data_IF_281551262765
#
_entry.id   IF_281551262765
#
_cell.length_a   1.000
_cell.length_b   1.000
_cell.length_c   1.000
_cell.angle_alpha   90.00
_cell.angle_beta   90.00
_cell.angle_gamma   90.00
#
_symmetry.space_group_name_H-M   'P 1'
#
loop_
_entity.id
_entity.type
_entity.pdbx_description
1 polymer ?
#
# COMPACT_ATOMS: atom_id res chain seq x y z
N UNK A 1 -14.32 23.26 50.93
CA UNK A 1 -14.06 23.59 49.72
C UNK A 1 -15.62 23.42 48.54
N UNK A 2 -15.66 24.90 48.19
CA UNK A 2 -16.91 25.31 47.93
C UNK A 2 -17.67 24.42 46.93
N UNK A 3 -18.45 24.23 46.32
CA UNK A 3 -19.02 23.54 44.99
C UNK A 3 -18.34 24.14 43.93
N UNK A 4 -18.46 25.38 44.17
CA UNK A 4 -18.20 26.60 42.76
C UNK A 4 -16.61 26.00 42.27
N UNK A 5 -15.81 26.05 43.35
CA UNK A 5 -14.30 25.21 43.59
C UNK A 5 -13.91 23.84 42.51
N UNK A 6 -15.06 22.98 42.96
CA UNK A 6 -14.68 22.16 42.68
C UNK A 6 -15.37 21.88 41.10
N UNK A 7 -16.20 22.31 41.04
CA UNK A 7 -16.71 22.83 39.10
C UNK A 7 -15.54 23.37 38.71
N UNK A 8 -14.96 24.60 39.09
CA UNK A 8 -13.57 25.15 38.29
C UNK A 8 -12.47 23.97 38.24
N UNK A 9 -12.21 23.42 39.03
CA UNK A 9 -11.33 22.22 39.26
C UNK A 9 -11.53 21.59 38.14
N UNK A 10 -12.99 21.10 38.33
CA UNK A 10 -13.44 19.84 37.21
C UNK A 10 -13.08 20.27 35.71
N UNK A 11 -13.87 21.85 35.81
CA UNK A 11 -13.55 22.61 34.42
C UNK A 11 -11.81 22.19 33.51
N UNK A 12 -10.87 22.52 34.65
CA UNK A 12 -9.49 22.74 34.39
C UNK A 12 -9.31 21.04 33.97
N UNK A 13 -9.34 20.51 34.70
CA UNK A 13 -8.62 18.82 34.30
C UNK A 13 -9.56 18.69 33.17
N UNK A 14 -11.17 18.98 32.88
CA UNK A 14 -11.36 18.59 31.35
C UNK A 14 -11.19 18.84 30.68
N UNK A 15 -10.60 20.56 30.49
CA UNK A 15 -9.99 21.17 29.26
C UNK A 15 -8.75 20.21 29.09
N UNK A 16 -7.52 19.90 30.23
CA UNK A 16 -6.26 19.74 29.73
C UNK A 16 -6.35 18.64 29.25
N UNK A 17 -7.60 17.30 29.90
CA UNK A 17 -7.95 16.06 29.57
C UNK A 17 -7.79 16.03 27.66
N UNK A 18 -9.03 17.08 27.52
CA UNK A 18 -9.29 17.08 26.05
C UNK A 18 -8.11 17.38 25.35
N UNK A 19 -7.33 18.47 25.21
CA UNK A 19 -6.12 19.23 24.91
C UNK A 19 -4.91 18.36 24.92
N UNK A 20 -4.97 17.43 25.52
CA UNK A 20 -3.95 16.35 25.43
C UNK A 20 -4.44 15.09 24.32
N UNK A 21 -5.83 14.60 24.82
CA UNK A 21 -6.00 13.55 23.81
C UNK A 21 -6.36 13.89 22.64
N UNK A 22 -6.56 15.21 22.08
CA UNK A 22 -6.94 16.06 20.92
C UNK A 22 -5.11 16.05 19.83
N UNK A 23 -4.33 16.35 20.92
CA UNK A 23 -2.79 16.25 20.43
C UNK A 23 -2.46 14.73 20.24
N UNK A 24 -2.68 13.99 20.75
CA UNK A 24 -2.27 12.78 21.39
C UNK A 24 -3.26 11.98 19.84
N UNK A 25 -4.26 11.95 19.39
CA UNK A 25 -4.99 11.73 18.52
C UNK A 25 -4.54 12.56 17.21
N UNK A 26 -4.18 13.26 16.96
CA UNK A 26 -3.56 14.54 15.60
C UNK A 26 -2.11 13.45 15.10
N UNK A 27 -1.14 13.49 16.94
CA UNK A 27 -0.26 12.97 15.83
C UNK A 27 -0.18 11.42 15.64
N UNK A 28 -1.25 10.85 16.19
CA UNK A 28 -1.31 9.24 15.48
C UNK A 28 -1.91 9.46 14.43
N UNK A 29 -2.74 10.52 13.86
CA UNK A 29 -3.54 10.67 12.63
C UNK A 29 -2.82 11.08 11.86
N UNK A 30 -1.35 11.91 11.90
CA UNK A 30 -0.43 12.27 10.81
C UNK A 30 0.63 11.20 11.05
N UNK A 31 1.01 10.59 11.96
CA UNK A 31 2.26 8.92 11.54
C UNK A 31 1.19 8.17 10.66
N UNK A 32 -0.29 7.88 10.33
CA UNK A 32 -0.77 7.44 9.64
C UNK A 32 -0.98 7.91 8.33
N UNK A 33 -2.00 9.15 8.20
CA UNK A 33 -0.51 9.71 6.66
C UNK A 33 0.16 9.12 6.30
N UNK A 34 1.41 9.91 6.93
CA UNK A 34 2.68 9.42 6.27
C UNK A 34 2.80 8.29 5.66
N UNK A 35 2.63 7.44 6.73
CA UNK A 35 2.60 5.53 6.16
C UNK A 35 1.70 5.55 5.27
N UNK A 36 0.26 5.85 4.77
CA UNK A 36 -0.53 5.82 4.13
C UNK A 36 0.43 6.74 2.36
N UNK A 37 1.15 7.92 2.68
CA UNK A 37 1.54 8.43 2.16
C UNK A 37 2.88 7.49 1.05
N UNK A 38 3.71 6.59 1.81
CA UNK A 38 5.29 6.26 1.51
C UNK A 38 4.30 4.72 1.17
N UNK A 39 3.16 3.89 1.42
CA UNK A 39 2.92 3.00 0.98
C UNK A 39 2.55 3.31 -0.34
N UNK A 40 1.46 4.65 -0.73
CA UNK A 40 0.92 4.97 -1.92
C UNK A 40 1.99 5.47 -2.37
N UNK A 41 2.93 5.77 -2.65
CA UNK A 41 4.46 5.67 -3.66
C UNK A 41 5.51 4.74 -3.80
N UNK A 42 5.09 3.93 -2.81
CA UNK A 42 5.96 2.22 -3.10
C UNK A 42 5.19 1.59 -4.28
N UNK A 43 3.57 1.33 -3.89
CA UNK A 43 2.44 0.69 -5.18
C UNK A 43 2.94 1.79 -6.30
N UNK A 44 2.36 2.84 -6.19
CA UNK A 44 3.13 3.50 -7.62
C UNK A 44 3.78 3.39 -8.42
N UNK A 45 5.10 2.99 -7.79
CA UNK A 45 6.71 2.67 -8.40
C UNK A 45 7.09 1.07 -8.73
N UNK A 46 5.80 0.36 -7.80
CA UNK A 46 5.85 -0.68 -8.36
C UNK A 46 4.71 -0.94 -9.99
N UNK A 47 3.65 -0.30 -9.53
CA UNK A 47 3.31 -0.28 -11.13
C UNK A 47 3.70 0.18 -12.37
N UNK A 48 4.12 1.30 -12.23
CA UNK A 48 5.83 1.74 -13.10
C UNK A 48 6.27 1.34 -13.53
N UNK A 49 7.38 0.72 -12.86
CA UNK A 49 8.35 -0.60 -12.95
C UNK A 49 7.36 -1.64 -14.08
N UNK A 50 6.32 -2.10 -13.41
CA UNK A 50 5.36 -3.43 -14.27
C UNK A 50 5.09 -2.56 -15.68
N UNK A 51 4.45 -1.40 -15.61
CA UNK A 51 4.59 -0.64 -16.70
C UNK A 51 5.31 -1.06 -17.81
N UNK A 52 6.56 -0.02 -17.39
CA UNK A 52 8.07 -0.32 -17.95
C UNK A 52 8.65 -1.67 -18.81
N UNK A 53 8.47 -2.68 -17.55
CA UNK A 53 8.62 -3.96 -18.03
C UNK A 53 8.25 -4.61 -19.12
N UNK A 54 6.82 -4.08 -19.75
CA UNK A 54 6.10 -4.26 -20.91
C UNK A 54 6.75 -3.56 -22.51
N UNK A 55 7.49 -2.78 -21.50
CA UNK A 55 8.33 -2.02 -23.24
C UNK A 55 9.52 -2.35 -23.71
N UNK A 56 9.57 -3.31 -25.14
CA UNK A 56 10.98 -3.31 -25.60
C UNK A 56 12.00 -2.78 -25.86
N UNK A 57 12.51 -1.12 -25.30
CA UNK A 57 13.03 0.07 -25.17
C UNK A 57 13.36 0.08 -23.85
N UNK A 58 13.14 -0.15 -22.44
CA UNK A 58 12.93 -0.38 -21.36
C UNK A 58 14.31 -0.21 -20.99
N UNK A 59 15.15 -0.07 -20.15
CA UNK A 59 16.68 -0.59 -19.80
C UNK A 59 16.20 -1.41 -18.51
N UNK A 60 16.46 -2.69 -19.05
CA UNK A 60 16.52 -3.73 -17.81
C UNK A 60 17.36 -3.73 -16.75
N UNK A 61 18.44 -3.17 -16.95
CA UNK A 61 19.02 -3.18 -15.59
C UNK A 61 18.50 -1.90 -14.85
N UNK A 62 18.48 -1.19 -14.99
CA UNK A 62 17.77 0.24 -14.08
C UNK A 62 16.49 -0.10 -13.33
N UNK A 63 15.78 -0.81 -14.30
CA UNK A 63 14.30 -1.74 -13.78
C UNK A 63 14.49 -2.56 -12.66
N UNK A 64 15.19 -4.05 -12.75
CA UNK A 64 15.89 -4.53 -12.09
C UNK A 64 16.71 -3.65 -10.70
N UNK A 65 17.10 -2.74 -11.10
CA UNK A 65 17.50 -2.30 -9.65
C UNK A 65 16.18 -1.83 -8.77
N UNK A 66 15.44 -1.15 -9.24
CA UNK A 66 14.36 -0.21 -9.16
C UNK A 66 13.12 -1.21 -8.87
N UNK A 67 13.11 -2.10 -9.01
CA UNK A 67 12.24 -3.59 -8.42
C UNK A 67 12.80 -4.00 -7.43
N UNK A 68 14.38 -4.33 -7.12
CA UNK A 68 14.74 -5.01 -5.74
C UNK A 68 14.61 -3.63 -5.13
N UNK A 69 14.71 -2.17 -5.00
CA UNK A 69 14.47 -1.46 -3.78
C UNK A 69 13.02 -1.32 -3.92
N UNK A 70 12.13 -1.40 -4.54
CA UNK A 70 10.51 -1.44 -4.14
C UNK A 70 10.30 -2.69 -3.51
N UNK A 71 10.72 -4.18 -3.44
CA UNK A 71 10.61 -5.35 -3.22
C UNK A 71 10.64 -5.21 -1.63
N UNK A 72 11.85 -4.14 -1.30
CA UNK A 72 12.95 -4.20 0.24
C UNK A 72 11.63 -2.89 0.42
N UNK A 73 11.42 -2.04 -0.10
CA UNK A 73 10.16 -1.41 0.26
C UNK A 73 8.94 -1.89 0.84
N UNK A 74 8.44 -2.84 0.10
CA UNK A 74 7.16 -3.50 0.55
C UNK A 74 7.04 -4.23 1.48
N UNK A 75 8.14 -5.10 1.93
CA UNK A 75 9.16 -5.76 2.89
C UNK A 75 8.75 -5.00 4.87
N UNK A 76 9.45 -3.54 4.24
CA UNK A 76 9.30 -3.03 5.80
C UNK A 76 8.07 -2.14 5.38
N UNK A 77 7.04 -1.78 4.70
CA UNK A 77 5.79 -1.07 5.03
C UNK A 77 4.65 -1.81 4.78
N UNK A 78 4.77 -2.74 4.05
CA UNK A 78 3.24 -3.36 3.67
C UNK A 78 2.97 -4.95 4.51
N UNK A 79 1.87 -5.27 4.43
CA UNK A 79 1.59 -6.73 4.91
C UNK A 79 1.66 -7.88 4.66
N UNK A 80 1.93 -9.04 5.36
CA UNK A 80 2.10 -10.08 5.02
C UNK A 80 1.65 -10.95 3.73
N UNK A 81 0.33 -10.79 3.38
CA UNK A 81 -0.32 -11.15 2.74
C UNK A 81 0.40 -10.64 0.85
N UNK A 82 0.63 -9.29 0.64
CA UNK A 82 0.90 -8.45 0.07
C UNK A 82 2.39 -8.85 -0.23
N UNK A 83 3.27 -9.26 0.60
CA UNK A 83 5.02 -9.41 0.44
C UNK A 83 4.89 -10.50 0.04
N UNK A 84 4.24 -11.66 0.47
CA UNK A 84 3.72 -13.43 -0.15
C UNK A 84 3.31 -13.49 -1.17
N UNK A 85 2.25 -12.62 -1.93
CA UNK A 85 1.94 -12.80 -3.36
C UNK A 85 2.78 -12.04 -4.16
N UNK A 86 3.93 -11.05 -4.18
CA UNK A 86 4.92 -10.54 -4.46
C UNK A 86 6.01 -11.69 -4.84
N UNK A 87 6.17 -12.22 -4.05
CA UNK A 87 7.02 -13.89 -4.01
C UNK A 87 6.71 -14.24 -5.01
N UNK A 88 5.27 -14.55 -4.95
CA UNK A 88 4.58 -16.14 -5.68
C UNK A 88 4.55 -15.49 -7.25
N UNK A 89 4.83 -13.81 -7.73
CA UNK A 89 5.18 -13.74 -8.81
C UNK A 89 6.64 -13.34 -9.73
N UNK A 90 7.27 -13.31 -8.84
CA UNK A 90 8.81 -14.23 -8.89
C UNK A 90 9.22 -12.56 -9.73
N UNK A 91 9.63 -13.02 -10.86
CA UNK A 91 10.47 -12.33 -11.72
C UNK A 91 9.19 -11.14 -12.79
N UNK A 92 9.09 -9.91 -12.69
CA UNK A 92 8.24 -9.31 -13.37
C UNK A 92 8.81 -8.79 -14.94
N UNK A 93 8.80 -10.01 -15.64
CA UNK A 93 8.39 -9.41 -16.92
C UNK A 93 7.68 -9.89 -17.29
N UNK A 94 6.54 -8.93 -18.54
CA UNK A 94 5.13 -9.55 -19.13
C UNK A 94 5.55 -9.72 -20.37
N UNK A 95 6.98 -9.55 -21.00
CA UNK A 95 6.96 -10.62 -22.40
C UNK A 95 6.57 -12.12 -22.38
N UNK A 96 6.31 -12.18 -23.31
CA UNK A 96 5.93 -13.67 -23.49
C UNK A 96 7.08 -14.44 -24.09
N UNK A 97 8.14 -13.86 -23.89
CA UNK A 97 9.58 -14.70 -24.22
C UNK A 97 9.74 -16.04 -23.36
N UNK A 98 9.50 -17.07 -24.29
CA UNK A 98 8.91 -18.31 -23.42
C UNK A 98 8.30 -18.65 -22.48
N UNK A 99 7.38 -17.52 -22.65
CA UNK A 99 5.83 -18.55 -21.95
C UNK A 99 5.12 -18.80 -22.61
N UNK A 100 3.97 -20.08 -22.41
CA UNK A 100 2.78 -19.86 -22.88
C UNK A 100 1.72 -19.22 -22.63
N UNK A 101 0.78 -18.92 -23.42
CA UNK A 101 -0.73 -18.28 -23.21
C UNK A 101 -1.19 -18.42 -21.78
N UNK A 102 -0.77 -19.82 -21.41
CA UNK A 102 -1.72 -20.33 -20.26
C UNK A 102 -0.71 -19.55 -18.76
N UNK A 103 0.85 -19.37 -18.90
CA UNK A 103 1.12 -19.18 -17.78
C UNK A 103 1.47 -17.34 -18.20
N UNK A 104 1.33 -16.85 -19.19
CA UNK A 104 1.30 -14.84 -19.03
C UNK A 104 -0.07 -14.99 -18.42
N UNK A 105 -1.32 -15.70 -18.93
CA UNK A 105 -2.69 -15.41 -18.06
C UNK A 105 -2.57 -15.50 -16.46
N UNK A 106 -2.07 -16.64 -16.07
CA UNK A 106 -1.34 -17.25 -14.80
C UNK A 106 -0.64 -15.63 -13.98
N UNK A 107 0.52 -15.22 -14.58
CA UNK A 107 0.89 -14.42 -14.09
C UNK A 107 0.36 -13.22 -13.90
N UNK A 108 -0.64 -12.67 -14.90
CA UNK A 108 -1.35 -11.69 -15.05
C UNK A 108 -2.40 -11.69 -13.60
N UNK A 109 -3.06 -12.89 -13.63
CA UNK A 109 -3.88 -13.03 -12.40
C UNK A 109 -3.31 -12.59 -11.25
N UNK A 110 -2.30 -13.20 -10.68
CA UNK A 110 -1.64 -12.88 -9.98
C UNK A 110 -1.06 -11.57 -9.19
N UNK A 111 -1.30 -11.03 -10.80
CA UNK A 111 -0.71 -9.50 -10.88
C UNK A 111 -1.91 -8.44 -10.44
N UNK A 112 -3.23 -8.97 -10.56
CA UNK A 112 -4.31 -8.68 -10.45
C UNK A 112 -4.84 -8.93 -9.08
N UNK A 113 -4.83 -9.99 -8.73
CA UNK A 113 -4.91 -9.80 -6.95
C UNK A 113 -3.79 -9.27 -6.11
N UNK A 114 -2.81 -9.00 -6.69
CA UNK A 114 -1.62 -8.21 -6.12
C UNK A 114 -2.64 -6.58 -5.78
N UNK A 115 -2.56 -5.97 -6.68
CA UNK A 115 -3.27 -5.21 -7.41
C UNK A 115 -4.30 -4.71 -6.56
N UNK A 116 -5.52 -5.33 -5.58
CA UNK A 116 -6.29 -5.77 -4.82
C UNK A 116 -6.48 -5.57 -3.64
N UNK A 117 -4.97 -6.44 -3.46
CA UNK A 117 -4.42 -6.64 -1.48
C UNK A 117 -4.07 -4.83 -1.48
N UNK A 118 -3.08 -4.40 -2.76
CA UNK A 118 -2.29 -2.98 -2.02
C UNK A 118 -3.56 -1.99 -2.30
N UNK A 119 -4.51 -2.37 -2.97
CA UNK A 119 -5.58 -0.79 -2.83
C UNK A 119 -6.46 -1.39 -1.34
N UNK A 120 -6.47 -2.51 -0.75
CA UNK A 120 -7.39 -2.83 0.17
C UNK A 120 -6.50 -2.11 1.51
N UNK A 121 -4.80 -2.44 0.98
CA UNK A 121 -4.01 -1.84 2.11
C UNK A 121 -4.02 -0.74 2.47
N UNK A 122 -3.95 0.67 1.48
CA UNK A 122 -4.43 1.76 1.43
C UNK A 122 -5.50 2.29 1.56
N UNK A 123 -6.71 1.87 1.39
CA UNK A 123 -7.92 2.66 1.93
C UNK A 123 -8.54 1.72 3.10
N UNK A 124 -8.05 0.40 3.39
CA UNK A 124 -8.91 -0.13 4.11
C UNK A 124 -10.05 -1.07 3.87
N UNK A 125 -10.12 -1.25 2.84
CA UNK A 125 -11.67 -1.20 2.42
C UNK A 125 -11.50 -2.70 2.29
N UNK A 126 -13.33 -3.43 2.76
CA UNK A 126 -13.11 -5.01 2.66
C UNK A 126 -13.05 -5.50 1.06
N UNK A 127 -13.25 -4.66 0.32
CA UNK A 127 -14.25 -4.77 -0.89
C UNK A 127 -12.99 -5.05 -2.04
N UNK A 128 -13.21 -6.53 -2.71
CA UNK A 128 -12.52 -6.58 -4.04
C UNK A 128 -12.85 -5.96 -5.23
N UNK A 129 -12.39 -5.48 -6.23
CA UNK A 129 -12.84 -5.70 -7.64
C UNK A 129 -12.69 -7.22 -7.93
N UNK A 130 -13.92 -7.41 -8.62
CA UNK A 130 -13.67 -8.42 -9.25
C UNK A 130 -12.59 -8.86 -10.05
N UNK A 131 -11.84 -9.75 -10.31
CA UNK A 131 -10.73 -9.90 -11.48
C UNK A 131 -11.52 -9.74 -12.82
N UNK A 132 -12.54 -10.12 -13.24
CA UNK A 132 -12.76 -9.40 -14.25
C UNK A 132 -13.42 -8.09 -14.25
N UNK A 133 -13.62 -7.53 -13.39
CA UNK A 133 -13.89 -5.88 -13.60
C UNK A 133 -12.38 -5.33 -14.12
N UNK A 134 -10.84 -6.23 -13.56
CA UNK A 134 -9.85 -5.28 -13.65
C UNK A 134 -9.52 -5.92 -15.38
N UNK A 135 -9.84 -7.07 -15.28
CA UNK A 135 -9.32 -7.33 -16.57
C UNK A 135 -10.05 -6.42 -18.08
N UNK A 136 -10.99 -6.01 -17.40
CA UNK A 136 -11.74 -4.92 -18.91
C UNK A 136 -10.52 -3.59 -18.87
N UNK A 137 -10.34 -3.04 -17.81
CA UNK A 137 -9.23 -1.76 -17.71
C UNK A 137 -7.98 -1.21 -18.42
N UNK A 138 -7.36 -2.98 -18.60
CA UNK A 138 -5.92 -3.28 -18.92
C UNK A 138 -6.35 -3.79 -20.11
#
# INVERSE_FOLDING_TARGET
>A
MNFKDIISIAAVITTTVVAVVSIFLNHRSNLKHQLFLEKLRIYKELMVIVSQSTSQRADREELRLRLIAVKQEIILFSTEPITRKLADIGDINFTNNGQTEVQAKEKFDRYLSLLNLMRRDLLKQSDKISDTTLKRLI
#
